data_IF_180799909735
#
_entry.id   IF_180799909735
#
_cell.length_a   1.000
_cell.length_b   1.000
_cell.length_c   1.000
_cell.angle_alpha   90.00
_cell.angle_beta   90.00
_cell.angle_gamma   90.00
#
_symmetry.space_group_name_H-M   'P 1'
#
loop_
_entity.id
_entity.type
_entity.pdbx_description
1 polymer ?
#
# COMPACT_ATOMS: atom_id res chain seq x y z
N UNK A 1 -30.01 -48.66 -30.11
CA UNK A 1 -31.00 -48.02 -29.27
C UNK A 1 -30.16 -46.82 -28.24
N UNK A 2 -30.06 -45.73 -28.20
CA UNK A 2 -29.04 -45.23 -27.59
C UNK A 2 -29.87 -44.29 -26.30
N UNK A 3 -29.21 -44.95 -25.47
CA UNK A 3 -30.04 -44.63 -23.68
C UNK A 3 -29.84 -43.74 -23.08
N UNK A 4 -29.94 -42.36 -23.40
CA UNK A 4 -29.89 -41.17 -22.86
C UNK A 4 -29.27 -41.35 -21.52
N UNK A 5 -27.96 -40.82 -20.83
CA UNK A 5 -27.89 -40.96 -19.43
C UNK A 5 -28.65 -40.49 -18.79
N UNK A 6 -29.49 -41.49 -18.17
CA UNK A 6 -29.84 -41.30 -17.03
C UNK A 6 -30.07 -39.68 -16.36
N UNK A 7 -31.32 -39.04 -16.15
CA UNK A 7 -31.87 -37.99 -15.54
C UNK A 7 -31.12 -37.83 -14.09
N UNK A 8 -31.40 -39.12 -13.23
CA UNK A 8 -31.06 -39.20 -12.14
C UNK A 8 -29.61 -38.92 -11.86
N UNK A 9 -28.23 -39.21 -12.99
CA UNK A 9 -27.10 -39.30 -12.83
C UNK A 9 -27.15 -37.33 -12.69
N UNK A 10 -27.41 -36.71 -13.69
CA UNK A 10 -28.00 -35.33 -13.21
C UNK A 10 -28.43 -34.50 -11.97
N UNK A 11 -29.08 -35.17 -11.77
CA UNK A 11 -29.95 -34.69 -10.40
C UNK A 11 -28.70 -34.69 -9.46
N UNK A 12 -28.44 -36.04 -8.89
CA UNK A 12 -27.04 -36.31 -8.25
C UNK A 12 -25.98 -35.50 -8.40
N UNK A 13 -25.70 -35.00 -9.55
CA UNK A 13 -24.62 -34.20 -10.09
C UNK A 13 -24.76 -32.79 -9.66
N UNK A 14 -26.35 -32.40 -9.69
CA UNK A 14 -26.78 -31.11 -9.36
C UNK A 14 -26.91 -30.80 -7.74
N UNK A 15 -27.46 -31.78 -7.05
CA UNK A 15 -27.58 -31.38 -5.50
C UNK A 15 -26.22 -32.14 -5.01
N UNK A 16 -25.12 -32.75 -5.22
CA UNK A 16 -23.63 -32.47 -4.87
C UNK A 16 -23.03 -31.10 -5.31
N UNK A 17 -23.39 -30.02 -6.06
CA UNK A 17 -22.61 -29.26 -6.67
C UNK A 17 -21.72 -29.80 -7.44
N UNK A 18 -21.63 -30.92 -8.27
CA UNK A 18 -20.81 -31.52 -9.17
C UNK A 18 -20.83 -31.15 -10.30
N UNK A 19 -22.32 -30.21 -11.00
CA UNK A 19 -22.34 -30.04 -12.13
C UNK A 19 -22.16 -28.71 -12.58
N UNK A 20 -21.53 -28.45 -13.50
CA UNK A 20 -20.27 -27.16 -13.94
C UNK A 20 -21.08 -26.10 -14.51
N UNK A 21 -22.33 -26.25 -15.07
CA UNK A 21 -23.05 -25.67 -15.58
C UNK A 21 -24.33 -26.35 -15.81
N UNK A 22 -25.22 -26.08 -14.30
CA UNK A 22 -26.64 -26.19 -14.40
C UNK A 22 -27.47 -25.07 -15.25
N UNK A 23 -28.48 -25.79 -16.15
CA UNK A 23 -29.26 -24.93 -16.80
C UNK A 23 -30.53 -24.61 -16.09
N UNK A 24 -30.97 -23.78 -16.95
CA UNK A 24 -32.31 -23.05 -15.64
C UNK A 24 -33.43 -23.92 -15.95
N UNK A 25 -33.45 -24.66 -17.03
CA UNK A 25 -34.52 -25.96 -17.24
C UNK A 25 -34.61 -27.42 -16.33
N UNK A 26 -33.26 -27.46 -15.96
CA UNK A 26 -32.43 -28.55 -14.99
C UNK A 26 -33.21 -28.12 -13.43
N UNK A 27 -33.28 -26.80 -13.40
CA UNK A 27 -33.31 -26.26 -12.06
C UNK A 27 -35.16 -26.12 -11.75
N UNK A 28 -35.60 -25.94 -12.71
CA UNK A 28 -37.17 -25.89 -12.68
C UNK A 28 -37.67 -27.36 -12.56
N UNK A 29 -36.71 -28.77 -13.72
CA UNK A 29 -37.66 -29.83 -13.85
C UNK A 29 -36.91 -30.51 -12.24
N UNK A 30 -36.13 -30.16 -11.79
CA UNK A 30 -35.73 -30.59 -10.11
C UNK A 30 -36.88 -30.04 -9.35
N UNK A 31 -36.81 -28.68 -9.27
CA UNK A 31 -37.94 -27.86 -8.19
C UNK A 31 -39.76 -28.84 -8.19
N UNK A 32 -40.35 -28.84 -9.77
CA UNK A 32 -40.88 -29.41 -10.06
C UNK A 32 -41.25 -30.79 -9.60
N UNK A 33 -40.21 -31.83 -9.78
CA UNK A 33 -39.91 -32.97 -9.01
C UNK A 33 -40.21 -33.01 -7.49
N UNK A 34 -39.82 -31.66 -6.60
CA UNK A 34 -39.86 -31.82 -5.29
C UNK A 34 -41.10 -30.96 -4.97
N UNK A 35 -42.06 -30.75 -5.66
CA UNK A 35 -43.07 -30.12 -5.49
C UNK A 35 -43.04 -28.60 -5.29
N UNK A 36 -41.95 -28.55 -5.69
CA UNK A 36 -41.87 -26.71 -5.27
C UNK A 36 -41.45 -25.69 -5.86
N UNK A 37 -41.47 -24.50 -5.79
CA UNK A 37 -41.88 -23.29 -6.92
C UNK A 37 -40.16 -22.59 -6.57
N UNK A 38 -40.10 -21.77 -7.29
CA UNK A 38 -38.97 -20.56 -7.49
C UNK A 38 -39.01 -19.45 -6.49
N UNK A 39 -40.08 -19.44 -6.10
CA UNK A 39 -39.87 -18.74 -4.41
C UNK A 39 -40.14 -19.42 -3.29
N UNK A 40 -39.72 -20.65 -3.48
CA UNK A 40 -39.70 -21.09 -1.87
C UNK A 40 -37.77 -21.37 -1.58
N UNK A 41 -37.64 -21.22 -3.06
CA UNK A 41 -35.59 -21.02 -2.74
C UNK A 41 -35.37 -19.57 -3.11
N UNK A 42 -36.13 -18.81 -3.05
CA UNK A 42 -35.41 -17.32 -3.25
C UNK A 42 -35.00 -16.72 -1.60
N UNK A 43 -35.67 -17.20 -1.12
CA UNK A 43 -34.70 -16.85 1.04
C UNK A 43 -33.19 -17.35 0.80
N UNK A 44 -32.99 -18.57 0.41
CA UNK A 44 -31.90 -18.94 0.64
C UNK A 44 -30.38 -18.77 -0.19
N UNK A 45 -31.57 -18.85 -1.51
CA UNK A 45 -30.82 -17.56 -2.59
C UNK A 45 -30.27 -16.44 -2.47
N UNK A 46 -30.69 -15.60 -2.11
CA UNK A 46 -30.73 -13.58 -1.52
C UNK A 46 -29.47 -14.20 -0.35
N UNK A 47 -29.49 -15.23 0.90
CA UNK A 47 -28.06 -15.17 1.40
C UNK A 47 -27.10 -15.47 0.53
N UNK A 48 -27.19 -16.56 -0.38
CA UNK A 48 -26.16 -16.93 -0.90
C UNK A 48 -25.47 -16.33 -2.30
N UNK A 49 -26.45 -15.09 -3.18
CA UNK A 49 -26.29 -14.61 -4.04
C UNK A 49 -25.94 -13.01 -3.73
N UNK A 50 -25.90 -12.67 -1.95
CA UNK A 50 -25.25 -11.65 -1.53
C UNK A 50 -23.69 -12.40 -0.59
N UNK A 51 -23.52 -13.48 -0.87
CA UNK A 51 -21.91 -13.10 -1.01
C UNK A 51 -21.08 -12.75 -1.83
N UNK A 52 -19.99 -12.13 -1.83
CA UNK A 52 -18.51 -12.22 -2.88
C UNK A 52 -18.94 -13.04 -3.64
N UNK A 53 -18.56 -12.71 -5.22
CA UNK A 53 -17.89 -13.76 -6.29
C UNK A 53 -16.92 -14.58 -5.62
N UNK A 54 -17.17 -16.12 -5.73
CA UNK A 54 -15.80 -16.95 -5.12
C UNK A 54 -14.94 -16.65 -6.05
N UNK A 55 -14.54 -16.29 -7.20
CA UNK A 55 -13.21 -15.22 -7.40
C UNK A 55 -12.65 -14.20 -6.30
N UNK A 56 -13.76 -13.50 -5.75
CA UNK A 56 -13.36 -12.17 -5.05
C UNK A 56 -12.49 -12.35 -3.54
N UNK A 57 -13.16 -13.70 -3.09
CA UNK A 57 -12.72 -14.09 -1.99
C UNK A 57 -11.22 -13.89 -1.79
N UNK A 58 -10.84 -15.00 -2.34
CA UNK A 58 -8.76 -15.40 -2.39
C UNK A 58 -8.38 -14.04 -3.09
N UNK A 59 -8.75 -13.68 -3.59
CA UNK A 59 -7.86 -12.28 -4.20
C UNK A 59 -8.35 -10.96 -2.69
N UNK A 60 -9.23 -11.35 -2.51
CA UNK A 60 -9.27 -10.07 -1.26
C UNK A 60 -8.81 -10.77 -0.05
N UNK A 61 -8.52 -11.90 0.25
CA UNK A 61 -7.53 -12.55 1.45
C UNK A 61 -6.20 -12.51 1.22
N UNK A 62 -5.99 -12.48 0.21
CA UNK A 62 -4.30 -12.14 -0.34
C UNK A 62 -3.89 -10.25 -0.19
N UNK A 63 -4.65 -10.27 -0.72
CA UNK A 63 -5.19 -8.31 -0.53
C UNK A 63 -5.21 -8.00 0.81
N UNK A 64 -5.78 -8.61 1.57
CA UNK A 64 -5.92 -8.18 3.61
C UNK A 64 -5.00 -9.08 4.05
N UNK A 65 -4.12 -10.10 3.71
CA UNK A 65 -3.55 -10.87 4.44
C UNK A 65 -2.17 -9.93 5.67
N UNK A 66 -1.92 -8.92 5.07
CA UNK A 66 -1.33 -7.90 6.01
C UNK A 66 -1.84 -6.93 7.00
N UNK A 67 -3.45 -7.32 6.89
CA UNK A 67 -3.93 -6.78 7.66
C UNK A 67 -4.25 -7.52 8.50
N UNK A 68 -4.33 -8.97 8.59
CA UNK A 68 -5.25 -9.96 9.72
C UNK A 68 -4.27 -10.10 10.75
N UNK A 69 -5.26 -10.11 11.82
CA UNK A 69 -4.75 -9.87 13.18
C UNK A 69 -4.56 -8.56 13.78
N UNK A 70 -4.39 -7.54 13.00
CA UNK A 70 -4.48 -6.23 13.52
C UNK A 70 -5.63 -5.90 13.51
N UNK A 71 -6.46 -5.94 15.25
CA UNK A 71 -7.62 -5.16 15.10
C UNK A 71 -8.08 -3.83 15.49
N UNK A 72 -6.55 -3.09 14.56
CA UNK A 72 -6.70 -1.80 15.13
C UNK A 72 -8.18 -0.67 14.60
N UNK A 73 -8.20 0.26 14.79
CA UNK A 73 -9.24 0.90 14.15
C UNK A 73 -8.78 1.24 12.45
N UNK A 74 -7.37 1.47 11.80
CA UNK A 74 -6.90 1.81 11.11
C UNK A 74 -6.82 0.76 10.15
N UNK A 75 -6.53 -0.61 10.60
CA UNK A 75 -6.92 -2.30 9.70
C UNK A 75 -8.49 -2.16 9.45
N UNK A 76 -9.67 -2.24 10.17
CA UNK A 76 -10.63 -2.10 9.91
C UNK A 76 -11.18 -0.95 8.88
N UNK A 77 -10.49 0.57 8.89
CA UNK A 77 -10.88 1.59 7.84
C UNK A 77 -10.25 1.45 6.38
N UNK A 78 -9.15 0.58 6.44
CA UNK A 78 -8.62 0.43 5.66
C UNK A 78 -8.99 -1.10 4.75
N UNK A 79 -9.33 -2.12 5.08
CA UNK A 79 -10.74 -3.23 4.58
C UNK A 79 -11.83 -2.44 4.29
N UNK A 80 -12.34 -1.37 4.77
CA UNK A 80 -13.56 -0.80 4.29
C UNK A 80 -13.57 0.10 3.42
N UNK A 81 -11.99 0.51 3.25
CA UNK A 81 -11.67 1.39 1.97
C UNK A 81 -11.16 0.57 0.73
N UNK A 82 -9.99 -0.54 0.83
CA UNK A 82 -10.14 -1.23 -0.15
C UNK A 82 -11.39 -1.39 -0.68
N UNK A 83 -12.63 -2.26 0.02
CA UNK A 83 -13.51 -2.69 -0.78
C UNK A 83 -14.28 -1.78 -1.12
N UNK A 84 -14.30 -0.57 -1.00
CA UNK A 84 -15.30 1.06 -1.50
C UNK A 84 -14.51 1.26 -2.83
N UNK A 85 -13.09 1.35 -3.26
CA UNK A 85 -12.40 1.63 -3.93
C UNK A 85 -12.45 0.26 -5.59
N UNK A 86 -12.21 -1.00 -4.59
CA UNK A 86 -12.64 -2.00 -6.20
C UNK A 86 -14.34 -1.61 -5.91
N UNK A 87 -15.02 -1.52 -5.49
CA UNK A 87 -16.38 -1.25 -6.05
C UNK A 87 -16.95 -0.28 -6.75
N UNK A 88 -15.73 0.98 -6.46
CA UNK A 88 -15.70 1.89 -7.45
C UNK A 88 -15.52 2.01 -8.52
N UNK A 89 -13.92 1.16 -8.60
CA UNK A 89 -13.54 0.89 -10.14
C UNK A 89 -14.47 -0.37 -11.08
N UNK A 90 -14.71 -1.38 -10.50
CA UNK A 90 -15.79 -2.23 -11.32
C UNK A 90 -16.78 -1.43 -11.40
N UNK A 91 -17.50 -0.63 -10.75
CA UNK A 91 -18.77 0.43 -11.03
C UNK A 91 -17.98 0.93 -12.68
N UNK A 92 -16.98 1.83 -12.44
CA UNK A 92 -16.18 2.64 -13.61
C UNK A 92 -15.62 1.39 -15.10
N UNK A 93 -15.97 0.55 -14.90
CA UNK A 93 -15.38 -0.59 -15.77
C UNK A 93 -13.72 -0.80 -15.71
N UNK A 94 -13.05 -0.05 -14.89
CA UNK A 94 -11.82 -0.32 -14.26
C UNK A 94 -11.31 -1.86 -14.28
N UNK A 95 -10.41 -2.36 -14.84
CA UNK A 95 -9.46 -3.53 -14.20
C UNK A 95 -9.24 -3.49 -13.16
N UNK A 96 -9.34 -4.74 -12.11
CA UNK A 96 -9.13 -4.92 -10.84
C UNK A 96 -7.91 -4.78 -11.13
N UNK A 97 -7.88 -4.18 -9.49
CA UNK A 97 -5.88 -4.46 -9.18
C UNK A 97 -5.20 -5.39 -8.46
N UNK A 98 -4.12 -6.09 -9.45
CA UNK A 98 -3.29 -7.36 -8.87
C UNK A 98 -3.75 -7.60 -7.19
N UNK A 99 -3.93 -8.49 -6.50
CA UNK A 99 -3.90 -8.23 -5.44
C UNK A 99 -2.49 -8.57 -4.38
N UNK A 100 -1.56 -8.81 -4.98
CA UNK A 100 -0.11 -8.38 -4.09
C UNK A 100 0.08 -6.96 -4.32
N UNK A 101 -0.35 -6.00 -5.27
CA UNK A 101 -0.37 -4.50 -5.15
C UNK A 101 -1.21 -3.99 -4.15
N UNK A 102 -2.19 -4.64 -3.80
CA UNK A 102 -3.35 -4.30 -2.97
C UNK A 102 -2.47 -4.75 -1.74
N UNK A 103 -2.72 -5.56 -1.20
CA UNK A 103 -1.44 -6.05 -0.56
C UNK A 103 -0.69 -4.84 0.28
N UNK A 104 0.49 -4.72 -0.65
CA UNK A 104 1.80 -3.85 -1.01
C UNK A 104 0.88 -2.70 -0.03
N UNK A 105 0.32 -2.09 -0.86
CA UNK A 105 -0.76 -0.55 -0.95
C UNK A 105 -1.32 -0.63 0.80
N UNK A 106 -2.06 -1.31 1.09
CA UNK A 106 -2.83 -1.34 2.04
C UNK A 106 -1.36 -1.79 3.53
N UNK A 107 -0.60 -2.30 3.42
CA UNK A 107 0.43 -2.52 4.41
C UNK A 107 1.35 -1.39 4.58
N UNK A 108 1.41 -0.13 3.12
CA UNK A 108 2.38 0.60 3.52
C UNK A 108 1.14 1.79 3.92
N UNK A 109 -0.10 1.90 3.53
CA UNK A 109 -0.92 3.03 4.43
C UNK A 109 -1.24 2.31 6.15
N UNK A 110 -1.21 0.49 6.36
CA UNK A 110 -1.29 0.84 7.75
C UNK A 110 0.54 1.35 8.45
N UNK A 111 1.44 0.69 8.05
CA UNK A 111 2.36 1.44 8.50
C UNK A 111 2.29 2.83 8.42
N UNK A 112 2.49 3.68 7.79
CA UNK A 112 1.86 5.05 7.97
C UNK A 112 1.52 5.52 8.69
N UNK A 113 0.18 5.14 8.74
CA UNK A 113 -1.22 5.59 10.19
C UNK A 113 -0.28 5.33 11.36
N UNK A 114 0.27 3.77 11.61
CA UNK A 114 0.70 3.59 13.10
C UNK A 114 2.18 4.49 13.09
N UNK A 115 3.03 4.91 12.31
CA UNK A 115 3.90 6.19 12.80
C UNK A 115 3.47 7.03 12.76
N UNK A 116 2.20 7.65 12.16
CA UNK A 116 1.49 9.07 12.51
C UNK A 116 1.24 8.93 13.82
N UNK A 117 0.92 7.69 14.31
CA UNK A 117 -0.23 7.80 15.97
C UNK A 117 1.00 7.77 16.18
N UNK A 118 2.05 7.07 16.30
CA UNK A 118 3.54 6.74 17.36
C UNK A 118 3.94 8.55 17.31
N UNK A 119 4.43 9.14 16.26
CA UNK A 119 4.36 10.55 16.05
C UNK A 119 3.66 10.95 16.87
N UNK A 120 2.35 11.00 16.73
CA UNK A 120 1.56 11.75 17.61
C UNK A 120 1.49 11.54 19.28
N UNK A 121 1.72 10.67 19.42
CA UNK A 121 1.77 10.21 21.24
C UNK A 121 2.92 10.97 21.68
N UNK A 122 4.11 10.65 21.21
CA UNK A 122 5.73 11.57 21.15
C UNK A 122 5.33 12.56 21.00
N UNK A 123 5.27 13.54 19.98
CA UNK A 123 4.95 15.15 20.16
C UNK A 123 3.78 15.47 21.30
N UNK A 124 2.91 14.80 21.72
CA UNK A 124 2.30 14.87 23.06
C UNK A 124 2.71 14.78 24.35
N UNK A 125 3.63 13.97 24.30
CA UNK A 125 4.29 13.35 25.64
C UNK A 125 5.51 14.45 25.64
N UNK A 126 5.91 14.98 24.56
CA UNK A 126 6.95 16.05 24.62
C UNK A 126 6.66 17.42 24.61
N UNK A 127 5.18 18.08 24.49
CA UNK A 127 4.62 19.10 24.63
C UNK A 127 4.51 19.43 26.36
N UNK A 128 4.31 18.40 26.92
CA UNK A 128 4.24 18.09 28.47
C UNK A 128 5.32 18.25 28.87
N UNK A 129 6.19 18.24 28.78
CA UNK A 129 7.79 18.96 29.03
C UNK A 129 8.15 19.53 28.37
N UNK A 130 7.95 20.56 27.67
CA UNK A 130 8.44 21.82 27.61
C UNK A 130 8.29 22.57 28.28
N UNK A 131 7.66 22.98 29.48
CA UNK A 131 7.13 23.46 30.47
C UNK A 131 6.25 24.70 29.78
N UNK A 132 5.52 24.22 28.88
CA UNK A 132 4.46 25.44 28.17
C UNK A 132 3.17 24.95 28.43
N UNK A 133 2.58 26.11 29.43
CA UNK A 133 1.08 25.72 28.64
C UNK A 133 0.63 24.89 27.46
N UNK A 134 -0.26 23.46 27.57
CA UNK A 134 -0.44 22.97 26.30
C UNK A 134 -1.83 23.04 25.85
N UNK A 135 -2.03 23.88 25.53
CA UNK A 135 -2.84 24.33 25.01
C UNK A 135 -3.54 23.96 23.36
N UNK A 136 -4.69 24.05 23.08
CA UNK A 136 -4.95 23.24 21.73
C UNK A 136 -3.82 23.40 20.77
N UNK A 137 -3.59 24.90 20.85
CA UNK A 137 -2.60 26.02 19.34
C UNK A 137 -1.48 25.34 19.43
N UNK A 138 -0.82 25.25 20.96
CA UNK A 138 0.34 24.28 21.12
C UNK A 138 0.30 22.86 20.64
N UNK A 139 -0.63 21.90 20.99
CA UNK A 139 -0.60 20.81 20.43
C UNK A 139 -0.72 20.50 19.17
N UNK A 140 -1.77 21.60 18.18
CA UNK A 140 -1.74 21.55 17.00
C UNK A 140 -0.52 21.84 16.56
N UNK A 141 -0.10 23.23 16.56
CA UNK A 141 1.20 23.54 16.01
C UNK A 141 2.30 22.77 16.00
N UNK A 142 2.43 21.99 17.45
CA UNK A 142 3.82 20.73 17.59
C UNK A 142 3.28 19.79 16.86
N UNK A 143 2.50 19.37 16.62
CA UNK A 143 1.79 17.71 15.88
C UNK A 143 2.14 18.21 14.59
N UNK A 144 1.44 19.37 13.63
CA UNK A 144 2.43 20.18 12.17
C UNK A 144 3.59 20.10 11.95
N UNK A 145 4.34 20.89 13.09
CA UNK A 145 5.89 20.72 13.01
C UNK A 145 6.50 19.55 13.23
N UNK A 146 5.83 18.39 13.91
CA UNK A 146 6.80 17.23 14.30
C UNK A 146 6.60 15.93 13.03
N UNK A 147 5.15 16.63 12.01
CA UNK A 147 4.39 16.31 10.73
C UNK A 147 5.26 16.40 9.35
N UNK A 148 6.02 17.67 9.88
CA UNK A 148 6.89 18.54 8.96
C UNK A 148 8.40 17.71 8.79
N UNK A 149 8.87 17.56 9.85
CA UNK A 149 9.99 16.68 10.30
C UNK A 149 10.21 15.58 9.21
N UNK A 150 9.13 15.14 10.31
CA UNK A 150 8.52 13.46 9.66
C UNK A 150 9.28 13.52 7.88
N UNK A 151 8.31 13.85 7.37
CA UNK A 151 8.16 14.23 5.67
C UNK A 151 9.27 14.72 5.43
N UNK A 152 10.76 15.88 6.14
CA UNK A 152 11.69 15.98 5.66
C UNK A 152 12.60 14.70 5.67
N UNK A 153 12.36 14.21 6.59
CA UNK A 153 13.51 12.98 6.99
C UNK A 153 13.07 11.60 5.78
N UNK A 154 11.73 11.49 5.52
CA UNK A 154 11.31 10.66 4.82
C UNK A 154 11.97 10.85 3.49
N UNK A 155 11.86 12.32 2.88
CA UNK A 155 12.03 12.74 1.55
C UNK A 155 13.57 12.43 1.30
N UNK A 156 14.22 12.99 2.31
CA UNK A 156 16.13 12.73 2.44
C UNK A 156 16.38 11.33 2.48
N UNK A 157 15.82 10.50 2.83
CA UNK A 157 16.14 8.93 3.14
C UNK A 157 15.99 8.55 1.79
N UNK A 158 14.86 8.94 1.07
CA UNK A 158 14.07 8.29 -0.32
C UNK A 158 15.53 8.61 -1.35
N UNK A 159 15.82 10.36 -1.44
CA UNK A 159 16.53 10.60 -2.43
C UNK A 159 17.51 10.10 -2.17
N UNK A 160 18.64 9.63 -0.73
CA UNK A 160 20.18 9.09 -0.59
C UNK A 160 19.93 7.60 -1.38
N UNK A 161 18.47 6.50 -0.95
CA UNK A 161 18.46 5.47 -1.23
C UNK A 161 18.36 5.45 -3.42
N UNK A 162 18.20 6.85 -3.93
CA UNK A 162 17.46 7.05 -5.09
C UNK A 162 19.32 6.76 -5.62
N UNK A 163 20.28 8.01 -5.01
CA UNK A 163 21.22 7.88 -5.27
C UNK A 163 22.64 7.02 -5.59
N UNK A 164 22.26 6.16 -4.16
CA UNK A 164 23.03 4.73 -4.10
C UNK A 164 22.76 3.68 -5.19
N UNK A 165 21.32 3.78 -5.30
CA UNK A 165 21.02 3.27 -6.76
C UNK A 165 21.43 3.72 -7.92
N UNK A 166 21.80 5.03 -8.36
CA UNK A 166 22.18 5.50 -9.67
C UNK A 166 23.72 5.38 -9.52
N UNK A 167 24.94 5.42 -8.43
CA UNK A 167 25.72 5.25 -8.12
C UNK A 167 26.24 3.52 -8.54
N UNK A 168 25.61 2.69 -8.10
CA UNK A 168 25.62 1.00 -7.93
C UNK A 168 25.62 1.03 -10.08
N UNK A 169 24.35 1.12 -10.00
CA UNK A 169 24.19 0.79 -11.40
C UNK A 169 24.91 1.67 -12.63
N UNK A 170 25.74 2.83 -11.93
CA UNK A 170 26.70 2.92 -13.04
C UNK A 170 28.22 2.37 -12.73
N UNK A 171 28.58 1.86 -11.31
CA UNK A 171 29.59 1.22 -11.60
C UNK A 171 29.43 -0.18 -12.03
N UNK A 172 28.29 -0.70 -12.29
CA UNK A 172 28.32 -1.99 -12.78
C UNK A 172 28.17 -1.50 -14.41
N UNK A 173 28.13 -0.46 -14.86
CA UNK A 173 28.14 -0.42 -16.16
C UNK A 173 29.42 -0.20 -16.89
N UNK A 174 30.39 0.23 -15.60
CA UNK A 174 31.69 0.65 -15.81
C UNK A 174 32.69 -0.64 -15.12
N UNK A 175 32.55 -1.72 -15.06
CA UNK A 175 32.79 -2.44 -14.27
C UNK A 175 33.44 -3.75 -14.96
N UNK A 176 32.20 -3.81 -16.22
CA UNK A 176 31.82 -4.96 -16.94
C UNK A 176 32.73 -4.16 -18.65
N UNK A 177 33.75 -3.28 -18.31
CA UNK A 177 34.26 -2.52 -19.56
C UNK A 177 35.49 -3.13 -19.73
N UNK A 178 36.22 -3.71 -18.83
CA UNK A 178 37.97 -3.95 -18.86
C UNK A 178 38.12 -5.34 -18.85
N UNK A 179 37.48 -6.24 -19.41
CA UNK A 179 38.25 -7.69 -19.86
C UNK A 179 37.23 -8.10 -21.15
N UNK A 180 37.63 -8.33 -22.20
CA UNK A 180 37.87 -8.81 -23.53
C UNK A 180 38.53 -8.19 -24.83
N UNK A 181 39.77 -7.65 -24.69
CA UNK A 181 40.40 -8.05 -25.80
C UNK A 181 41.45 -9.25 -26.25
N UNK A 182 40.68 -10.18 -27.03
CA UNK A 182 40.89 -10.82 -27.74
C UNK A 182 40.05 -11.51 -28.64
N UNK A 183 40.19 -11.97 -29.92
CA UNK A 183 39.71 -12.68 -30.64
C UNK A 183 38.65 -12.30 -31.66
N UNK A 184 38.77 -11.63 -33.00
CA UNK A 184 37.78 -12.16 -34.14
C UNK A 184 36.39 -11.81 -34.13
N UNK A 185 36.59 -10.98 -35.29
CA UNK A 185 35.14 -11.15 -36.31
C UNK A 185 34.12 -11.79 -36.05
N UNK A 186 33.32 -11.03 -36.06
CA UNK A 186 31.77 -10.93 -36.67
C UNK A 186 30.86 -10.19 -37.27
N UNK A 187 30.40 -9.23 -38.07
CA UNK A 187 29.45 -8.34 -38.16
C UNK A 187 28.02 -8.83 -37.49
N UNK A 188 27.97 -7.63 -36.39
CA UNK A 188 26.35 -7.54 -36.51
C UNK A 188 26.02 -6.50 -36.13
N UNK A 189 25.01 -5.92 -36.52
CA UNK A 189 24.51 -4.60 -36.24
C UNK A 189 23.98 -4.32 -35.32
N UNK A 190 24.71 -3.12 -35.01
CA UNK A 190 24.56 -2.30 -33.10
C UNK A 190 23.06 -1.71 -33.64
N UNK A 191 22.09 -2.13 -33.59
CA UNK A 191 20.23 -1.94 -33.27
C UNK A 191 20.77 -0.43 -32.38
N UNK A 192 21.17 0.83 -32.09
CA UNK A 192 20.73 1.77 -31.40
C UNK A 192 20.53 1.40 -30.01
N UNK A 193 21.22 1.16 -28.98
CA UNK A 193 21.08 1.67 -27.53
C UNK A 193 20.40 2.81 -27.33
N UNK A 194 19.45 3.54 -27.38
CA UNK A 194 18.72 4.16 -26.92
C UNK A 194 19.31 4.38 -25.44
N UNK A 195 20.44 5.38 -25.25
CA UNK A 195 21.11 5.63 -24.07
C UNK A 195 19.57 5.97 -23.54
N UNK A 196 19.17 5.82 -22.08
CA UNK A 196 18.47 6.73 -21.11
C UNK A 196 18.88 8.00 -21.14
N UNK A 197 18.01 8.59 -21.21
CA UNK A 197 18.22 10.33 -21.46
C UNK A 197 18.34 10.75 -19.68
N UNK A 198 19.26 11.24 -20.15
CA UNK A 198 20.23 11.83 -18.76
C UNK A 198 18.96 12.66 -17.82
N UNK A 199 18.72 12.76 -17.00
CA UNK A 199 17.89 13.35 -16.15
C UNK A 199 18.52 14.79 -16.21
N UNK A 200 17.24 15.82 -16.54
CA UNK A 200 17.44 17.35 -17.10
C UNK A 200 18.13 18.09 -15.78
N UNK A 201 19.17 18.74 -15.76
CA UNK A 201 19.48 19.72 -14.67
C UNK A 201 18.23 20.31 -13.93
N UNK A 202 17.72 19.58 -13.09
CA UNK A 202 16.85 20.28 -12.02
C UNK A 202 17.88 21.19 -10.82
N UNK A 203 17.15 21.87 -10.25
CA UNK A 203 17.16 22.71 -9.23
C UNK A 203 18.18 21.17 -8.33
N UNK A 204 19.03 22.09 -7.68
CA UNK A 204 19.99 21.55 -6.36
C UNK A 204 18.56 20.52 -5.43
N UNK A 205 19.13 19.59 -4.90
CA UNK A 205 18.13 18.70 -4.45
C UNK A 205 18.83 19.22 -2.94
N UNK A 206 17.37 19.68 -2.42
CA UNK A 206 17.30 19.94 -0.72
C UNK A 206 18.32 18.95 -0.17
N UNK A 207 19.42 19.98 0.59
CA UNK A 207 19.96 19.09 1.68
C UNK A 207 19.20 18.78 3.05
N UNK A 208 19.19 17.80 3.54
CA UNK A 208 18.87 17.28 4.89
C UNK A 208 18.39 18.67 6.15
N UNK A 209 19.45 19.14 6.10
CA UNK A 209 19.76 20.33 6.89
C UNK A 209 18.54 20.96 6.48
N UNK A 210 18.48 21.66 4.98
CA UNK A 210 17.91 22.58 4.40
C UNK A 210 15.96 22.30 4.33
N UNK A 211 16.04 20.95 4.48
CA UNK A 211 14.53 20.33 4.72
C UNK A 211 13.96 21.39 5.96
N UNK A 212 15.00 20.38 6.98
CA UNK A 212 14.56 21.15 8.36
C UNK A 212 14.76 22.26 8.67
N UNK A 213 15.44 23.33 8.01
CA UNK A 213 15.42 24.53 8.41
C UNK A 213 14.14 24.96 7.60
N UNK A 214 13.54 24.41 6.47
CA UNK A 214 12.44 24.98 5.75
C UNK A 214 10.93 24.31 6.65
N UNK A 215 11.21 23.15 7.33
CA UNK A 215 10.20 22.90 8.16
C UNK A 215 10.31 23.73 9.48
N UNK A 216 11.00 24.22 9.84
CA UNK A 216 11.06 25.33 11.29
C UNK A 216 10.48 26.66 10.76
N UNK A 217 10.94 26.81 9.75
CA UNK A 217 10.80 28.13 8.77
C UNK A 217 8.94 28.15 9.10
N UNK A 218 8.52 26.86 8.54
CA UNK A 218 7.06 26.93 7.84
C UNK A 218 6.30 27.08 9.25
N UNK A 219 6.74 25.94 10.56
CA UNK A 219 6.35 26.02 11.46
C UNK A 219 5.94 27.30 12.26
N UNK A 220 7.42 28.19 12.32
CA UNK A 220 7.17 29.71 12.46
C UNK A 220 6.04 30.45 12.31
N UNK A 221 5.88 30.24 11.09
CA UNK A 221 4.92 30.98 10.08
C UNK A 221 3.40 30.70 10.55
N UNK A 222 3.11 29.22 10.75
CA UNK A 222 1.97 29.26 10.63
C UNK A 222 1.39 29.87 12.70
N UNK A 223 2.04 29.61 13.55
CA UNK A 223 2.19 30.11 14.70
C UNK A 223 3.06 30.80 15.15
N UNK A 224 3.35 32.58 14.93
CA UNK A 224 4.84 33.13 15.28
C UNK A 224 4.16 32.95 17.30
N UNK A 225 5.45 33.04 17.99
CA UNK A 225 5.80 33.15 19.40
C UNK A 225 4.77 32.35 19.86
N UNK A 226 3.82 30.75 19.15
CA UNK A 226 3.76 30.18 20.00
C UNK A 226 4.38 29.01 20.65
N UNK A 227 5.61 28.75 20.17
CA UNK A 227 6.43 27.94 20.50
C UNK A 227 7.48 27.99 20.53
N UNK A 228 8.70 28.40 21.68
CA UNK A 228 9.84 28.85 21.70
C UNK A 228 10.88 27.87 20.74
N UNK A 229 12.51 28.76 20.38
CA UNK A 229 13.06 28.06 20.12
C UNK A 229 14.00 26.58 20.65
N UNK A 230 13.75 26.78 22.01
CA UNK A 230 13.94 25.61 22.68
C UNK A 230 13.35 24.64 22.55
N UNK A 231 11.89 24.74 22.59
CA UNK A 231 11.00 23.76 22.09
C UNK A 231 10.72 23.12 20.75
N UNK A 232 11.15 24.16 19.86
CA UNK A 232 11.15 23.46 17.93
C UNK A 232 12.42 22.65 18.20
N UNK A 233 14.06 22.70 18.78
CA UNK A 233 14.70 21.83 19.04
C UNK A 233 14.41 20.54 19.20
N UNK A 234 14.12 20.78 20.75
CA UNK A 234 13.28 19.54 21.56
C UNK A 234 12.49 18.40 21.13
N UNK A 235 11.28 19.13 19.88
CA UNK A 235 10.69 18.70 19.28
C UNK A 235 11.27 17.90 18.29
N UNK A 236 11.86 19.04 17.61
CA UNK A 236 13.09 17.55 16.46
C UNK A 236 13.69 16.94 16.71
N UNK A 237 14.54 17.25 17.52
CA UNK A 237 15.34 15.91 18.14
C UNK A 237 14.57 14.76 18.83
N UNK A 238 13.07 14.87 19.34
CA UNK A 238 12.81 13.60 19.32
C UNK A 238 12.39 13.11 18.16
N UNK A 239 11.75 13.68 17.54
CA UNK A 239 11.16 13.55 15.92
C UNK A 239 12.49 12.97 15.30
N UNK A 240 13.40 13.32 15.29
CA UNK A 240 14.28 12.29 14.72
C UNK A 240 15.31 10.89 15.69
N UNK A 241 14.95 11.12 16.74
CA UNK A 241 15.03 10.15 17.29
C UNK A 241 14.11 8.73 17.34
N UNK A 242 12.86 9.39 17.21
CA UNK A 242 11.54 8.47 16.85
C UNK A 242 11.84 7.55 15.49
N UNK A 243 12.20 8.76 14.40
CA UNK A 243 12.38 8.33 12.92
C UNK A 243 13.68 7.04 12.79
N UNK A 244 14.61 7.45 13.46
CA UNK A 244 15.85 6.18 13.33
C UNK A 244 15.43 4.80 14.15
N UNK A 245 14.44 4.84 15.31
CA UNK A 245 14.37 3.65 15.80
C UNK A 245 13.32 3.03 14.70
N UNK A 246 12.22 3.69 14.07
CA UNK A 246 11.14 3.07 13.65
C UNK A 246 11.56 2.98 12.35
N UNK A 247 12.55 3.66 11.34
CA UNK A 247 13.26 3.22 10.23
C UNK A 247 15.30 2.91 10.42
N UNK A 248 15.25 2.05 11.22
CA UNK A 248 17.04 1.51 11.14
C UNK A 248 17.52 1.58 9.69
N UNK A 249 18.66 2.10 9.89
CA UNK A 249 19.40 2.10 8.27
C UNK A 249 19.90 0.36 9.01
N UNK A 250 20.02 -0.08 7.22
CA UNK A 250 20.38 -1.89 7.64
C UNK A 250 21.70 -1.26 7.78
N UNK A 251 22.32 -1.85 8.48
CA UNK A 251 23.79 -2.33 9.04
C UNK A 251 24.28 -2.20 7.18
N UNK A 252 25.17 -1.56 6.96
CA UNK A 252 26.43 -1.68 5.71
C UNK A 252 26.70 -2.96 6.25
N UNK A 253 26.63 -4.52 5.34
CA UNK A 253 27.18 -5.34 5.46
C UNK A 253 28.77 -4.91 4.53
N UNK A 254 29.48 -4.79 6.27
CA UNK A 254 30.91 -5.00 5.71
C UNK A 254 31.27 -6.35 4.77
#
# INVERSE_FOLDING_TARGET
MNRKPSFNLHLSRLENGKLSQPSLRLVADYLRACRASFNDILVPLAQYTSLPPLREKPDREVALAGLAGDHSRDASRLEVYDRKTEAARKRAGQKPVAPAKRAAALSRQLRSAQDQRRLARMVEGEVNRLGIAPTLTVRKLALDYGRMVWRALKQTEAEQRLNHRDTETDRELHGQGTERTAGMGTRRETRGFRQPAKPGRGRPRKTRAERLRDAEARAKALGPGVLTGKAYRQLRAAVERLYELTHPRRPRQN
#
